data_IF_040613787142
#
_entry.id   IF_040613787142
#
_cell.length_a   1.000
_cell.length_b   1.000
_cell.length_c   1.000
_cell.angle_alpha   90.00
_cell.angle_beta   90.00
_cell.angle_gamma   90.00
#
_symmetry.space_group_name_H-M   'P 1'
#
loop_
_entity.id
_entity.type
_entity.pdbx_description
1 polymer ?
#
# COMPACT_ATOMS: atom_id res chain seq x y z
N UNK A 1 12.47 19.58 10.08
CA UNK A 1 11.23 19.37 10.23
C UNK A 1 10.25 18.93 11.13
N UNK A 2 9.02 19.41 11.23
CA UNK A 2 8.07 19.42 12.01
C UNK A 2 7.22 18.16 12.22
N UNK A 3 7.73 17.45 12.71
CA UNK A 3 6.24 15.66 12.57
C UNK A 3 5.37 15.76 13.51
N UNK A 4 5.03 17.11 13.78
CA UNK A 4 3.37 17.38 14.34
C UNK A 4 2.38 17.38 13.28
N UNK A 5 1.33 16.61 13.54
CA UNK A 5 -0.10 16.97 12.76
C UNK A 5 -0.92 18.18 13.25
N UNK A 6 -0.92 18.95 12.42
CA UNK A 6 -2.04 19.80 11.96
C UNK A 6 -3.31 19.78 13.16
N UNK A 7 -4.35 20.31 13.38
CA UNK A 7 -5.48 19.84 14.32
C UNK A 7 -6.35 19.41 12.93
N UNK A 8 -6.51 19.78 11.62
CA UNK A 8 -7.14 18.96 10.93
C UNK A 8 -6.99 17.48 10.90
N UNK A 9 -5.40 17.36 10.40
CA UNK A 9 -4.56 16.09 10.43
C UNK A 9 -4.96 15.11 11.59
N UNK A 10 -5.18 15.36 12.73
CA UNK A 10 -5.72 14.54 13.69
C UNK A 10 -7.08 14.28 13.53
N UNK A 11 -7.53 15.20 13.49
CA UNK A 11 -9.47 15.35 13.35
C UNK A 11 -9.46 13.91 12.69
N UNK A 12 -8.87 14.34 11.23
CA UNK A 12 -9.15 13.40 10.18
C UNK A 12 -8.53 11.76 10.49
N UNK A 13 -7.34 11.83 11.78
CA UNK A 13 -6.91 10.57 12.06
C UNK A 13 -7.87 9.86 13.55
N UNK A 14 -8.35 10.77 13.96
CA UNK A 14 -9.51 10.41 14.97
C UNK A 14 -10.78 10.19 14.41
N UNK A 15 -11.24 11.01 13.50
CA UNK A 15 -12.60 10.24 12.52
C UNK A 15 -11.95 9.29 11.88
N UNK A 16 -11.41 8.63 11.03
CA UNK A 16 -10.85 7.39 10.23
C UNK A 16 -10.67 6.21 11.75
N UNK A 17 -10.35 6.82 12.85
CA UNK A 17 -9.64 5.44 13.63
C UNK A 17 -11.33 5.17 14.34
N UNK A 18 -12.39 6.27 14.41
CA UNK A 18 -13.72 6.04 15.17
C UNK A 18 -14.63 5.17 13.96
N UNK A 19 -14.77 5.55 13.02
CA UNK A 19 -15.14 4.55 11.60
C UNK A 19 -14.58 3.32 11.62
N UNK A 20 -13.47 2.65 11.79
CA UNK A 20 -12.75 1.83 11.85
C UNK A 20 -12.68 0.87 13.24
N UNK A 21 -13.59 1.43 14.34
CA UNK A 21 -13.28 0.84 15.17
C UNK A 21 -14.06 -0.38 15.74
N UNK A 22 -15.22 -0.74 14.52
CA UNK A 22 -16.21 -1.97 14.54
C UNK A 22 -15.07 -3.30 14.08
N UNK A 23 -13.91 -3.15 13.49
CA UNK A 23 -13.05 -3.72 13.09
C UNK A 23 -12.00 -4.69 14.80
N UNK A 24 -12.49 -5.62 15.05
CA UNK A 24 -11.96 -6.73 15.77
C UNK A 24 -11.27 -7.61 15.19
N UNK A 25 -10.62 -8.62 15.70
CA UNK A 25 -9.62 -9.90 15.00
C UNK A 25 -11.26 -10.64 14.41
N UNK A 26 -11.93 -11.25 15.19
CA UNK A 26 -13.07 -11.37 15.17
C UNK A 26 -13.69 -11.14 13.46
N UNK A 27 -14.38 -9.84 13.84
CA UNK A 27 -14.92 -8.99 12.56
C UNK A 27 -13.96 -9.38 11.29
N UNK A 28 -12.85 -8.44 11.90
CA UNK A 28 -12.44 -9.01 10.33
C UNK A 28 -12.18 -10.00 9.69
N UNK A 29 -11.63 -11.59 10.48
CA UNK A 29 -11.26 -12.48 9.94
C UNK A 29 -13.11 -13.23 9.37
N UNK A 30 -14.31 -12.48 9.88
CA UNK A 30 -15.13 -12.99 8.71
C UNK A 30 -15.41 -12.43 7.30
N UNK A 31 -14.96 -11.12 7.57
CA UNK A 31 -15.16 -9.84 6.60
C UNK A 31 -14.09 -10.47 5.60
N UNK A 32 -13.18 -10.40 5.28
CA UNK A 32 -11.94 -10.83 4.50
C UNK A 32 -12.16 -12.31 4.06
N UNK A 33 -12.81 -13.39 4.88
CA UNK A 33 -13.09 -14.30 4.65
C UNK A 33 -14.66 -14.50 3.45
N UNK A 34 -15.38 -13.40 3.52
CA UNK A 34 -16.64 -13.53 2.60
C UNK A 34 -16.19 -12.91 1.59
N UNK A 35 -17.31 -12.56 0.55
CA UNK A 35 -17.44 -11.72 -1.04
C UNK A 35 -18.17 -10.08 -0.44
N UNK A 36 -17.72 -8.91 -1.04
CA UNK A 36 -16.39 -8.82 -1.72
C UNK A 36 -15.24 -8.78 -0.81
N UNK A 37 -14.46 -9.42 0.58
CA UNK A 37 -13.77 -9.47 0.97
C UNK A 37 -13.33 -7.98 2.01
N UNK A 38 -14.44 -7.28 1.90
CA UNK A 38 -14.06 -5.67 2.40
C UNK A 38 -16.21 -5.46 2.92
N UNK A 39 -16.02 -4.34 3.44
CA UNK A 39 -17.28 -3.88 4.54
C UNK A 39 -18.05 -2.51 3.13
N UNK A 40 -18.97 -3.07 2.63
CA UNK A 40 -19.68 -1.67 1.57
C UNK A 40 -19.80 -0.55 2.29
N UNK A 41 -20.28 -1.21 3.58
CA UNK A 41 -20.23 -0.09 4.62
C UNK A 41 -19.80 0.83 4.91
N UNK A 42 -18.36 0.44 5.28
CA UNK A 42 -17.47 1.53 5.45
C UNK A 42 -16.59 1.81 4.35
N UNK A 43 -16.59 1.34 3.72
CA UNK A 43 -16.12 1.76 1.64
C UNK A 43 -17.01 2.85 1.64
N UNK A 44 -18.40 3.20 1.77
CA UNK A 44 -19.48 4.15 1.25
C UNK A 44 -19.02 5.27 2.92
N UNK A 45 -18.76 5.09 3.88
CA UNK A 45 -18.51 5.90 4.99
C UNK A 45 -17.11 6.43 4.74
N UNK A 46 -16.31 5.53 4.39
CA UNK A 46 -14.50 6.01 3.80
C UNK A 46 -15.04 7.46 2.90
N UNK A 47 -15.62 6.75 1.57
CA UNK A 47 -16.34 8.24 0.73
C UNK A 47 -16.93 9.21 1.04
N UNK A 48 -17.94 9.18 2.16
CA UNK A 48 -18.52 10.21 2.48
C UNK A 48 -17.88 11.38 3.39
N UNK A 49 -16.36 10.87 4.06
CA UNK A 49 -16.04 11.69 4.81
C UNK A 49 -14.67 11.90 3.73
N UNK A 50 -14.58 11.73 2.39
CA UNK A 50 -13.60 12.27 1.38
C UNK A 50 -12.42 11.39 0.90
N UNK A 51 -11.90 10.42 2.17
CA UNK A 51 -10.94 9.53 1.91
C UNK A 51 -10.36 8.92 0.14
N UNK A 52 -11.56 8.92 0.18
CA UNK A 52 -11.27 7.95 -0.94
C UNK A 52 -10.65 8.90 -2.84
N UNK A 53 -11.11 10.38 -2.42
CA UNK A 53 -10.86 11.20 -3.38
C UNK A 53 -9.40 12.07 -2.80
N UNK A 54 -9.09 11.64 -1.79
CA UNK A 54 -7.11 12.46 -1.45
C UNK A 54 -6.47 12.05 -2.17
N UNK A 55 -5.82 13.83 -2.45
CA UNK A 55 -5.55 13.57 -3.74
C UNK A 55 -5.15 13.59 -4.88
N UNK A 56 -6.50 13.84 -5.82
CA UNK A 56 -7.15 14.09 -7.06
C UNK A 56 -6.65 15.31 -7.37
N UNK A 57 -7.11 16.31 -6.54
CA UNK A 57 -6.94 17.96 -6.70
C UNK A 57 -6.42 18.25 -5.94
N UNK A 58 -5.98 19.88 -6.03
CA UNK A 58 -5.46 20.48 -4.70
C UNK A 58 -6.34 21.22 -3.52
N UNK A 59 -7.55 20.57 -3.97
CA UNK A 59 -8.37 21.00 -2.71
C UNK A 59 -8.95 19.63 -1.66
N UNK A 60 -8.29 18.65 -2.20
CA UNK A 60 -8.91 17.49 -1.57
C UNK A 60 -8.02 16.71 -0.92
N UNK A 61 -7.15 17.50 0.06
CA UNK A 61 -5.74 16.93 1.22
C UNK A 61 -4.29 16.44 -0.02
N UNK A 62 -3.77 16.36 0.88
CA UNK A 62 -2.63 15.59 0.20
C UNK A 62 -1.82 14.79 0.45
N UNK A 63 -0.65 14.14 0.25
CA UNK A 63 0.21 13.15 0.77
C UNK A 63 0.05 13.15 2.11
N UNK A 64 0.50 14.18 2.94
CA UNK A 64 0.29 14.00 4.52
C UNK A 64 -1.20 13.19 5.07
N UNK A 65 -2.28 13.86 4.44
CA UNK A 65 -3.39 13.51 4.62
C UNK A 65 -3.72 12.07 4.63
N UNK A 66 -3.06 11.72 3.04
CA UNK A 66 -2.88 10.44 2.48
C UNK A 66 -2.40 9.10 3.83
N UNK A 67 -1.16 9.83 4.15
CA UNK A 67 -0.07 8.93 5.10
C UNK A 67 -1.03 8.65 6.82
N UNK A 68 -1.71 9.55 7.32
CA UNK A 68 -2.51 9.82 8.52
C UNK A 68 -3.90 8.76 7.93
N UNK A 69 -4.32 8.80 7.03
CA UNK A 69 -5.58 7.96 7.09
C UNK A 69 -4.82 6.47 6.95
N UNK A 70 -4.17 6.01 6.03
CA UNK A 70 -3.25 4.89 6.12
C UNK A 70 -2.64 4.48 7.43
N UNK A 71 -1.97 5.12 8.15
CA UNK A 71 -1.93 4.63 9.54
C UNK A 71 -2.75 3.93 10.33
N UNK A 72 -4.22 4.88 10.27
CA UNK A 72 -5.12 4.34 10.91
C UNK A 72 -5.60 2.89 10.61
N UNK A 73 -5.67 2.64 8.65
CA UNK A 73 -6.09 1.59 8.38
C UNK A 73 -5.14 0.78 8.69
N UNK A 74 -3.74 0.45 8.77
CA UNK A 74 -2.77 -0.41 9.35
C UNK A 74 -3.00 -0.74 10.44
N UNK A 75 -3.38 0.33 11.44
CA UNK A 75 -3.85 0.09 12.98
C UNK A 75 -4.57 -0.87 13.49
N UNK A 76 -6.07 -0.98 12.71
CA UNK A 76 -6.92 -1.75 12.74
C UNK A 76 -7.03 -2.66 11.58
N UNK A 77 -6.01 -3.08 10.57
CA UNK A 77 -6.02 -3.92 9.67
C UNK A 77 -7.06 -4.02 8.42
N UNK A 78 -7.76 -2.93 8.52
CA UNK A 78 -9.10 -2.45 8.18
C UNK A 78 -8.88 -3.04 6.31
N UNK A 79 -9.68 -4.18 5.67
CA UNK A 79 -9.45 -4.40 4.53
C UNK A 79 -9.95 -4.17 2.95
N UNK A 80 -10.47 -3.00 3.72
CA UNK A 80 -10.91 -2.05 2.49
C UNK A 80 -9.72 -1.83 1.55
N UNK A 81 -9.54 -1.74 -0.08
CA UNK A 81 -8.30 -1.57 -0.62
C UNK A 81 -8.38 0.00 -0.89
N UNK A 82 -8.48 1.02 -0.26
CA UNK A 82 -8.41 2.26 -0.24
C UNK A 82 -6.81 2.64 -1.14
N UNK A 83 -5.85 2.51 -0.09
CA UNK A 83 -4.51 2.95 -0.56
C UNK A 83 -4.64 1.84 -2.72
N UNK A 84 -4.85 0.56 -3.31
CA UNK A 84 -4.95 0.36 -4.34
C UNK A 84 -5.95 0.11 -5.23
N UNK A 85 -7.11 0.10 -4.24
CA UNK A 85 -8.16 0.54 -5.05
C UNK A 85 -9.20 1.45 -5.43
N UNK A 86 -8.20 3.18 -5.09
CA UNK A 86 -8.55 4.31 -4.86
C UNK A 86 -7.43 5.45 -5.35
N UNK A 87 -6.94 5.35 -4.45
CA UNK A 87 -5.65 6.56 -4.02
C UNK A 87 -4.40 6.59 -5.07
N UNK A 88 -3.91 5.38 -5.31
CA UNK A 88 -2.46 4.99 -6.15
C UNK A 88 -3.23 5.24 -7.93
N UNK A 89 -4.43 4.06 -7.92
CA UNK A 89 -4.86 4.66 -9.36
C UNK A 89 -5.23 5.76 -9.71
N UNK A 90 -6.13 6.15 -8.56
CA UNK A 90 -6.93 7.74 -9.18
C UNK A 90 -5.77 8.36 -9.21
N UNK A 91 -4.36 8.65 -8.33
CA UNK A 91 -3.77 10.18 -8.77
C UNK A 91 -3.17 9.60 -10.09
N UNK A 92 -2.68 8.11 -10.80
CA UNK A 92 -2.08 8.43 -11.92
C UNK A 92 -3.45 8.96 -12.97
N UNK A 93 -4.49 8.51 -12.69
CA UNK A 93 -6.10 9.56 -13.88
C UNK A 93 -5.48 10.91 -13.55
N UNK A 94 -5.67 11.47 -12.59
CA UNK A 94 -5.47 12.65 -11.91
C UNK A 94 -4.24 13.51 -12.68
N UNK A 95 -3.31 12.65 -12.97
CA UNK A 95 -1.96 13.41 -13.05
C UNK A 95 -2.04 13.33 -14.66
N UNK A 96 -2.35 12.42 -15.75
CA UNK A 96 -2.13 12.04 -16.66
C UNK A 96 -4.01 12.06 -17.81
N UNK A 97 -4.38 11.56 -16.92
CA UNK A 97 -5.83 11.76 -17.91
C UNK A 97 -6.23 13.11 -18.53
N UNK A 98 -7.44 12.81 -19.25
CA UNK A 98 -8.09 13.60 -20.11
C UNK A 98 -9.54 14.51 -19.45
N UNK A 99 -9.62 15.42 -19.49
CA UNK A 99 -10.75 15.91 -18.96
C UNK A 99 -12.01 14.48 -18.41
N UNK A 100 -12.62 14.25 -19.82
CA UNK A 100 -13.34 12.80 -19.43
C UNK A 100 -13.14 11.68 -18.74
N UNK A 101 -11.18 11.53 -18.92
CA UNK A 101 -11.23 10.30 -17.93
C UNK A 101 -10.86 10.83 -16.39
N UNK A 102 -10.44 11.84 -16.48
CA UNK A 102 -10.91 12.68 -15.08
C UNK A 102 -12.08 12.76 -14.28
N UNK A 103 -13.17 12.69 -15.12
CA UNK A 103 -14.82 12.35 -14.65
C UNK A 103 -14.35 11.29 -13.76
N UNK A 104 -13.96 10.20 -13.87
CA UNK A 104 -13.81 9.07 -13.44
C UNK A 104 -13.74 9.08 -11.75
N UNK A 105 -12.63 10.27 -11.59
CA UNK A 105 -12.84 10.34 -10.26
C UNK A 105 -13.91 10.73 -9.35
N UNK A 106 -14.57 11.33 -9.52
CA UNK A 106 -16.06 11.17 -8.93
C UNK A 106 -17.15 10.39 -8.49
N UNK A 107 -16.62 9.05 -9.61
CA UNK A 107 -17.05 7.95 -9.18
C UNK A 107 -16.25 6.79 -8.22
N UNK A 108 -14.97 7.53 -8.46
CA UNK A 108 -13.95 6.65 -7.12
C UNK A 108 -14.25 7.65 -5.99
N UNK A 109 -14.07 8.72 -5.66
CA UNK A 109 -13.92 9.56 -4.58
C UNK A 109 -15.44 9.37 -3.95
N UNK A 110 -16.71 8.87 -4.33
CA UNK A 110 -18.13 8.95 -3.84
C UNK A 110 -18.03 7.38 -4.07
N UNK A 111 -17.06 6.23 -3.81
CA UNK A 111 -17.16 5.01 -3.91
C UNK A 111 -17.71 4.19 -4.95
N UNK A 112 -18.35 4.45 -5.78
CA UNK A 112 -19.12 3.94 -6.87
C UNK A 112 -18.17 3.17 -7.89
N UNK A 113 -17.00 3.41 -8.10
CA UNK A 113 -15.47 2.65 -8.74
C UNK A 113 -14.51 2.67 -7.95
N UNK A 114 -14.28 1.11 -7.84
CA UNK A 114 -13.06 1.24 -7.63
C UNK A 114 -12.10 0.31 -8.86
N UNK A 115 -11.06 0.99 -8.39
CA UNK A 115 -9.81 1.07 -10.00
C UNK A 115 -8.78 -0.46 -9.35
N UNK A 116 -7.88 -0.29 -10.23
CA UNK A 116 -6.70 -1.11 -9.80
C UNK A 116 -5.67 -0.57 -10.57
N UNK A 117 -4.13 -0.49 -10.29
CA UNK A 117 -3.22 -0.62 -11.09
C UNK A 117 -2.51 -1.95 -11.45
N UNK A 118 -2.95 -2.38 -12.56
CA UNK A 118 -2.17 -3.57 -12.83
C UNK A 118 -0.29 -3.15 -13.71
N UNK A 119 0.31 -3.47 -13.09
CA UNK A 119 1.48 -3.25 -13.41
C UNK A 119 2.42 -4.50 -13.72
N UNK A 120 2.68 -5.12 -12.02
CA UNK A 120 3.00 -5.99 -11.86
C UNK A 120 2.98 -7.32 -12.51
N UNK A 121 4.04 -7.96 -12.92
CA UNK A 121 4.30 -9.06 -13.77
C UNK A 121 4.62 -10.48 -13.20
N UNK A 122 4.08 -11.59 -13.65
CA UNK A 122 4.87 -12.61 -13.21
C UNK A 122 6.19 -13.18 -13.74
N UNK A 123 7.23 -13.47 -12.13
CA UNK A 123 8.70 -13.56 -12.37
C UNK A 123 9.37 -12.31 -12.65
N UNK A 124 8.96 -11.17 -12.36
CA UNK A 124 9.58 -9.56 -12.74
C UNK A 124 9.55 -9.23 -10.97
N UNK A 125 10.82 -9.24 -10.88
CA UNK A 125 11.07 -8.36 -9.39
C UNK A 125 11.02 -7.15 -8.82
N UNK A 126 11.94 -6.39 -10.12
CA UNK A 126 12.25 -5.13 -10.39
C UNK A 126 10.43 -4.25 -11.02
N UNK A 127 10.17 -3.43 -10.02
CA UNK A 127 8.75 -2.90 -10.63
C UNK A 127 9.16 -1.82 -11.06
N UNK A 128 10.43 -1.12 -11.56
CA UNK A 128 10.44 -0.41 -12.26
C UNK A 128 10.59 -0.96 -14.02
N UNK A 129 10.92 -1.93 -13.68
CA UNK A 129 10.98 -2.66 -15.20
C UNK A 129 9.85 -2.48 -16.06
N UNK A 130 10.65 -2.24 -17.41
CA UNK A 130 9.56 -2.07 -18.60
C UNK A 130 8.42 -3.32 -18.64
N UNK A 131 7.29 -3.13 -19.11
CA UNK A 131 6.22 -4.12 -18.99
C UNK A 131 6.84 -5.12 -19.96
N UNK A 132 6.06 -6.05 -19.81
CA UNK A 132 6.39 -7.06 -20.94
C UNK A 132 4.55 -7.47 -21.53
N UNK A 133 3.94 -7.21 -20.96
CA UNK A 133 2.16 -6.94 -21.46
C UNK A 133 2.33 -5.74 -22.88
N UNK A 134 1.92 -6.09 -23.79
CA UNK A 134 2.22 -5.04 -25.20
C UNK A 134 1.07 -4.56 -25.45
N UNK A 135 1.17 -3.56 -25.78
CA UNK A 135 0.23 -2.34 -26.54
C UNK A 135 0.17 -2.69 -27.97
N UNK A 136 -0.64 -3.06 -28.44
CA UNK A 136 -0.93 -2.99 -30.37
C UNK A 136 -1.99 -1.94 -30.70
N UNK A 137 -1.72 -1.08 -31.89
CA UNK A 137 -2.49 -0.36 -32.21
C UNK A 137 -2.89 -1.19 -33.48
N UNK A 138 -4.74 -0.42 -33.73
CA UNK A 138 -5.04 -0.88 -35.46
C UNK A 138 -5.89 0.61 -35.19
N UNK A 139 -5.54 1.58 -35.81
CA UNK A 139 -6.32 2.64 -36.78
C UNK A 139 -6.19 3.48 -34.92
N UNK A 140 -7.12 3.67 -34.60
CA UNK A 140 -7.39 4.36 -33.87
C UNK A 140 -7.85 3.43 -32.67
N UNK A 141 -7.79 2.28 -32.62
CA UNK A 141 -8.02 1.31 -31.94
C UNK A 141 -6.81 1.01 -30.99
N UNK A 142 -7.03 0.02 -29.48
CA UNK A 142 -5.78 0.29 -29.20
C UNK A 142 -6.63 -1.04 -28.19
N UNK A 143 -5.01 -2.62 -28.44
CA UNK A 143 -5.71 -3.80 -27.71
C UNK A 143 -4.03 -4.14 -27.11
N UNK A 144 -4.52 -4.99 -25.71
CA UNK A 144 -3.34 -5.63 -24.73
C UNK A 144 -3.14 -6.80 -24.76
N UNK A 145 -2.12 -7.44 -24.80
CA UNK A 145 -1.28 -8.70 -24.62
C UNK A 145 -0.37 -9.18 -23.54
N UNK A 146 -1.03 -10.33 -22.52
CA UNK A 146 -0.16 -10.36 -21.59
C UNK A 146 -0.45 -10.68 -20.18
N UNK A 147 0.02 -11.05 -18.81
CA UNK A 147 -0.73 -10.99 -17.89
C UNK A 147 -0.13 -10.08 -16.93
N UNK A 148 -0.91 -9.65 -16.38
CA UNK A 148 -0.50 -9.01 -14.82
C UNK A 148 -0.46 -9.74 -13.63
N UNK A 149 0.34 -9.97 -12.57
CA UNK A 149 -0.08 -10.40 -11.27
C UNK A 149 1.28 -10.22 -10.44
N UNK A 150 1.23 -10.03 -9.35
CA UNK A 150 -0.39 -9.71 -8.50
C UNK A 150 -0.58 -8.06 -8.73
N UNK A 151 -2.26 -8.22 -8.98
CA UNK A 151 -3.47 -7.01 -9.30
C UNK A 151 -3.93 -6.56 -7.60
N UNK A 152 -3.26 -6.28 -6.88
CA UNK A 152 -3.77 -5.64 -5.41
C UNK A 152 -5.10 -5.04 -5.45
N UNK A 153 -6.40 -5.30 -5.47
CA UNK A 153 -7.86 -4.88 -5.55
C UNK A 153 -8.15 -5.23 -6.56
N UNK A 154 -7.63 -6.01 -7.52
CA UNK A 154 -7.69 -6.59 -8.88
C UNK A 154 -9.37 -7.40 -8.64
N UNK A 155 -9.28 -7.99 -7.43
CA UNK A 155 -10.76 -9.15 -7.64
C UNK A 155 -12.07 -8.02 -7.91
N UNK A 156 -12.14 -6.62 -7.14
CA UNK A 156 -13.59 -5.81 -6.80
C UNK A 156 -13.19 -4.99 -8.01
N UNK A 157 -11.76 -4.81 -9.18
CA UNK A 157 -12.00 -3.73 -9.47
C UNK A 157 -12.85 -3.43 -10.59
N UNK A 158 -13.56 -2.29 -11.09
CA UNK A 158 -14.12 -2.19 -11.99
C UNK A 158 -13.35 -1.90 -13.16
N UNK A 159 -12.16 -0.75 -12.98
CA UNK A 159 -11.70 -0.20 -14.00
C UNK A 159 -10.04 -0.66 -13.79
N UNK A 160 -9.15 -0.97 -15.07
CA UNK A 160 -7.61 -1.46 -14.54
C UNK A 160 -7.37 -0.38 -15.43
N UNK A 161 -6.12 0.34 -14.32
CA UNK A 161 -4.93 1.17 -14.86
C UNK A 161 -3.79 -0.08 -15.21
N UNK A 162 -3.70 -0.10 -16.64
CA UNK A 162 -3.41 -1.15 -17.05
C UNK A 162 -1.59 -0.25 -17.76
N UNK A 163 -0.06 -0.67 -17.16
CA UNK A 163 0.55 -0.31 -18.05
C UNK A 163 1.39 -1.73 -18.99
N UNK A 164 1.42 -1.03 -20.06
CA UNK A 164 2.03 -2.16 -21.45
C UNK A 164 3.06 -1.26 -22.28
N UNK A 165 4.00 -2.35 -22.75
CA UNK A 165 5.10 -1.57 -23.82
C UNK A 165 4.44 -1.16 -25.08
N UNK A 166 4.54 -0.01 -25.23
CA UNK A 166 4.25 0.42 -26.62
C UNK A 166 4.96 0.54 -27.55
N UNK A 167 4.40 0.48 -29.22
CA UNK A 167 5.52 -0.12 -30.34
C UNK A 167 6.23 0.20 -30.59
N UNK A 168 6.01 1.69 -30.28
CA UNK A 168 7.73 2.48 -30.80
C UNK A 168 8.43 2.34 -29.24
N UNK A 169 8.38 1.57 -28.49
CA UNK A 169 9.08 1.38 -27.01
C UNK A 169 8.56 2.49 -25.88
N UNK A 170 8.82 2.36 -24.79
CA UNK A 170 8.52 2.50 -23.45
C UNK A 170 7.14 2.28 -23.22
N UNK A 171 6.80 2.49 -21.97
CA UNK A 171 5.60 2.29 -21.40
C UNK A 171 4.43 3.37 -21.63
N UNK A 172 3.20 3.03 -22.03
CA UNK A 172 2.10 3.36 -21.98
C UNK A 172 1.45 3.12 -20.85
N UNK A 173 0.21 3.79 -20.59
CA UNK A 173 -0.85 3.56 -19.43
C UNK A 173 -2.27 3.68 -19.90
N UNK A 174 -2.43 2.69 -19.76
CA UNK A 174 -4.01 2.47 -20.75
C UNK A 174 -5.33 2.11 -19.09
N UNK A 175 -6.62 2.61 -19.44
CA UNK A 175 -7.86 2.33 -19.18
C UNK A 175 -8.46 0.85 -19.96
N UNK A 176 -8.37 0.34 -19.16
CA UNK A 176 -9.30 -1.11 -19.41
C UNK A 176 -10.67 -1.65 -18.71
N UNK A 177 -11.74 -1.44 -18.86
CA UNK A 177 -12.84 -2.16 -18.29
C UNK A 177 -12.65 -3.82 -17.83
N UNK A 178 -12.66 -4.20 -17.15
CA UNK A 178 -12.87 -5.54 -16.50
C UNK A 178 -13.66 -6.56 -17.01
N UNK A 179 -14.70 -6.13 -17.49
CA UNK A 179 -15.76 -6.81 -18.65
C UNK A 179 -15.89 -7.17 -20.04
N UNK A 180 -14.45 -6.09 -20.31
CA UNK A 180 -14.38 -6.41 -21.71
C UNK A 180 -13.86 -7.96 -22.09
N UNK A 181 -13.80 -7.83 -23.38
CA UNK A 181 -13.83 -9.27 -24.32
C UNK A 181 -12.03 -9.16 -24.27
N UNK A 182 -11.68 -10.36 -24.14
CA UNK A 182 -10.23 -10.51 -23.87
C UNK A 182 -9.80 -10.25 -22.30
N UNK A 183 -10.61 -9.76 -21.94
CA UNK A 183 -9.97 -9.72 -20.00
C UNK A 183 -10.59 -11.33 -19.32
N UNK A 184 -9.55 -11.80 -18.63
CA UNK A 184 -9.87 -13.00 -17.66
C UNK A 184 -9.27 -12.50 -16.14
N UNK A 185 -9.95 -12.68 -15.28
CA UNK A 185 -9.57 -12.26 -14.06
C UNK A 185 -9.91 -13.90 -12.99
N UNK A 186 -8.65 -13.80 -12.26
CA UNK A 186 -8.75 -15.10 -11.44
C UNK A 186 -8.16 -14.29 -10.01
N UNK A 187 -9.39 -14.29 -9.40
CA UNK A 187 -9.24 -13.80 -7.98
C UNK A 187 -8.25 -14.60 -7.40
N UNK A 188 -7.73 -14.29 -5.74
CA UNK A 188 -6.54 -14.86 -5.37
C UNK A 188 -6.92 -13.98 -3.70
N UNK A 189 -6.38 -14.68 -2.60
CA UNK A 189 -6.48 -14.39 -1.60
C UNK A 189 -4.34 -14.57 -0.63
N UNK A 190 -4.05 -13.46 0.01
CA UNK A 190 -2.81 -13.18 0.02
C UNK A 190 -2.89 -14.06 2.12
N UNK A 191 -1.58 -14.34 2.25
CA UNK A 191 -2.00 -14.48 3.71
C UNK A 191 -2.05 -13.67 4.17
N UNK A 192 -2.05 -13.16 4.33
CA UNK A 192 -2.55 -11.57 5.31
C UNK A 192 -3.46 -11.25 5.43
N UNK A 193 -4.80 -11.87 4.33
CA UNK A 193 -5.80 -11.57 3.79
C UNK A 193 -6.48 -10.41 2.84
N UNK A 194 -5.42 -9.69 2.55
CA UNK A 194 -5.33 -9.16 1.22
C UNK A 194 -6.23 -9.34 -0.01
N UNK A 195 -6.75 -8.77 -0.68
CA UNK A 195 -7.09 -9.25 -1.95
C UNK A 195 -6.64 -8.54 -3.42
N UNK A 196 -6.98 -9.63 -4.39
CA UNK A 196 -6.43 -9.20 -5.90
C UNK A 196 -6.87 -10.18 -6.52
N UNK A 197 -5.68 -9.99 -7.90
CA UNK A 197 -6.03 -10.77 -8.99
C UNK A 197 -4.85 -11.04 -10.08
N UNK A 198 -4.95 -12.33 -10.70
CA UNK A 198 -4.37 -12.48 -11.84
C UNK A 198 -5.52 -11.86 -12.74
N UNK A 199 -4.86 -10.80 -13.82
CA UNK A 199 -5.36 -10.25 -14.91
C UNK A 199 -4.54 -10.73 -16.08
N UNK A 200 -5.59 -11.73 -17.46
CA UNK A 200 -5.13 -11.86 -18.18
C UNK A 200 -5.75 -11.09 -19.51
N UNK A 201 -4.61 -10.46 -20.18
CA UNK A 201 -5.40 -9.99 -21.29
C UNK A 201 -4.82 -10.65 -22.76
N UNK A 202 -5.83 -10.86 -23.76
CA UNK A 202 -5.75 -11.30 -24.91
C UNK A 202 -6.65 -10.52 -26.12
N UNK A 203 -5.68 -9.92 -26.90
CA UNK A 203 -6.23 -8.74 -27.58
C UNK A 203 -7.18 -7.75 -26.60
N UNK A 204 -7.64 -7.68 -25.26
CA UNK A 204 -8.20 -6.79 -24.47
C UNK A 204 -8.26 -5.21 -25.32
N UNK A 205 -9.44 -4.73 -25.29
CA UNK A 205 -9.24 -3.35 -26.08
C UNK A 205 -9.05 -2.48 -24.63
N UNK A 206 -8.70 -1.57 -25.26
CA UNK A 206 -7.92 -0.64 -23.95
C UNK A 206 -7.85 0.89 -24.77
N UNK A 207 -8.20 2.04 -23.43
CA UNK A 207 -8.25 3.08 -23.85
C UNK A 207 -7.29 3.89 -23.58
N UNK A 208 -6.25 4.52 -24.23
CA UNK A 208 -4.90 5.26 -23.68
C UNK A 208 -5.09 6.09 -23.04
N UNK A 209 -4.15 5.98 -21.60
CA UNK A 209 -4.81 7.21 -20.87
C UNK A 209 -4.20 8.21 -20.74
N UNK A 210 -4.48 9.88 -21.08
CA UNK A 210 -4.00 10.64 -22.01
C UNK A 210 -3.58 10.20 -23.63
N UNK A 211 -2.47 10.86 -23.49
CA UNK A 211 -1.95 10.64 -24.97
C UNK A 211 -1.44 9.09 -24.81
N UNK A 212 -1.06 8.25 -25.99
CA UNK A 212 -0.44 7.08 -26.01
C UNK A 212 1.16 7.62 -25.91
N UNK A 213 1.90 8.08 -24.84
CA UNK A 213 3.36 8.41 -25.23
C UNK A 213 3.91 7.61 -23.90
N UNK A 214 4.77 7.70 -24.05
CA UNK A 214 5.81 7.12 -22.65
C UNK A 214 5.21 7.63 -21.64
N UNK A 215 4.81 6.99 -20.41
CA UNK A 215 4.58 7.45 -19.09
C UNK A 215 5.45 6.68 -17.98
N UNK A 216 6.58 6.56 -18.66
CA UNK A 216 7.24 5.98 -17.87
C UNK A 216 7.98 6.37 -16.16
N UNK A 217 7.53 7.84 -16.41
CA UNK A 217 7.75 8.77 -15.09
C UNK A 217 6.25 8.75 -14.24
N UNK A 218 5.66 8.84 -14.86
CA UNK A 218 4.11 8.51 -14.23
C UNK A 218 4.01 7.72 -13.24
N UNK A 219 4.61 6.20 -14.04
CA UNK A 219 4.72 4.87 -13.19
C UNK A 219 5.57 5.02 -12.17
N UNK A 220 6.47 5.71 -11.94
CA UNK A 220 7.75 5.97 -10.96
C UNK A 220 7.02 6.85 -10.24
N UNK A 221 6.37 7.93 -10.50
CA UNK A 221 5.58 8.78 -9.04
C UNK A 221 5.15 7.70 -8.62
N UNK A 222 3.80 6.92 -9.27
CA UNK A 222 2.69 5.81 -8.90
C UNK A 222 3.73 4.89 -7.52
N UNK A 223 4.47 4.63 -8.50
CA UNK A 223 5.97 3.62 -7.42
C UNK A 223 5.95 4.02 -6.34
N UNK A 224 6.29 4.99 -6.18
CA UNK A 224 6.89 6.06 -4.92
C UNK A 224 5.47 6.04 -4.24
N UNK A 225 4.39 6.66 -4.74
CA UNK A 225 3.39 6.94 -3.92
C UNK A 225 2.95 5.77 -3.31
N UNK A 226 2.46 4.72 -3.78
CA UNK A 226 2.27 3.52 -3.27
C UNK A 226 3.31 3.04 -2.17
N UNK A 227 4.59 3.27 -2.59
CA UNK A 227 5.88 2.65 -1.54
C UNK A 227 5.39 3.67 0.02
N UNK A 228 4.76 5.09 -0.37
CA UNK A 228 4.66 5.81 1.02
C UNK A 228 3.37 5.54 1.58
N UNK A 229 2.21 5.25 1.29
CA UNK A 229 1.28 4.64 1.52
C UNK A 229 1.52 3.26 2.06
N UNK A 230 2.43 2.48 1.67
CA UNK A 230 2.66 1.15 2.35
C UNK A 230 3.36 1.36 3.62
N UNK A 231 4.37 2.75 3.39
CA UNK A 231 5.11 2.95 4.62
C UNK A 231 4.40 3.41 6.25
N UNK A 232 3.23 3.86 5.24
CA UNK A 232 2.15 4.35 6.60
C UNK A 232 1.59 3.19 6.97
N UNK A 233 0.70 2.65 6.16
CA UNK A 233 -0.37 1.11 7.00
C UNK A 233 1.05 0.59 7.52
N UNK A 234 2.47 0.13 7.28
CA UNK A 234 2.86 -0.52 8.11
C UNK A 234 3.67 0.25 9.29
N UNK A 235 3.78 1.25 9.36
CA UNK A 235 3.65 2.27 10.76
C UNK A 235 2.39 2.24 11.77
N UNK A 236 1.36 2.03 11.07
CA UNK A 236 0.09 1.67 11.81
C UNK A 236 0.10 0.33 12.25
N UNK A 237 0.37 -0.81 12.15
CA UNK A 237 0.41 -1.87 12.19
C UNK A 237 1.40 -1.95 13.03
N UNK A 238 2.78 -1.85 12.79
CA UNK A 238 3.58 -1.96 13.76
C UNK A 238 3.17 -0.74 15.22
N UNK A 239 2.87 0.27 15.01
CA UNK A 239 2.37 0.68 16.60
C UNK A 239 1.61 -0.03 17.28
N UNK A 240 0.48 -0.83 16.78
CA UNK A 240 -0.45 -1.45 17.45
C UNK A 240 -0.07 -2.96 17.29
N UNK A 241 0.78 -3.76 17.12
CA UNK A 241 1.56 -4.96 17.72
C UNK A 241 2.55 -4.74 18.61
N UNK A 242 3.71 -3.27 19.11
CA UNK A 242 4.05 -2.92 20.22
C UNK A 242 3.00 -2.64 21.46
N UNK A 243 1.78 -2.22 21.03
CA UNK A 243 1.02 -1.91 22.03
C UNK A 243 0.16 -3.19 22.65
N UNK A 244 -0.07 -4.02 21.59
CA UNK A 244 -0.43 -5.09 21.89
C UNK A 244 0.29 -6.31 23.26
N UNK A 245 1.55 -5.79 22.89
CA UNK A 245 3.19 -7.00 22.88
C UNK A 245 3.62 -5.82 24.68
N UNK A 246 3.30 -4.82 24.37
CA UNK A 246 3.68 -4.28 26.02
C UNK A 246 2.51 -4.33 26.64
N UNK A 247 1.19 -4.47 26.48
CA UNK A 247 -0.26 -4.70 27.30
C UNK A 247 0.08 -6.67 28.01
N UNK A 248 0.41 -6.97 27.10
CA UNK A 248 0.91 -8.31 27.30
C UNK A 248 1.29 -8.41 28.37
N UNK A 249 2.92 -8.38 28.13
CA UNK A 249 3.59 -8.54 29.39
C UNK A 249 3.49 -7.91 30.57
N UNK A 250 2.82 -6.68 30.54
CA UNK A 250 1.74 -6.08 31.94
C UNK A 250 1.24 -7.33 32.40
N UNK A 251 0.53 -7.85 31.41
CA UNK A 251 -1.19 -8.46 32.28
C UNK A 251 -0.69 -9.45 32.41
N UNK A 252 0.02 -10.68 31.59
CA UNK A 252 0.53 -12.04 31.85
C UNK A 252 1.64 -12.25 33.06
N UNK A 253 1.16 -13.35 33.51
CA UNK A 253 2.07 -13.64 34.97
C UNK A 253 2.47 -15.09 34.55
N UNK A 254 3.84 -15.17 34.62
CA UNK A 254 4.66 -16.35 35.25
C UNK A 254 5.72 -16.25 35.96
N UNK A 255 5.76 -17.29 36.67
CA UNK A 255 6.75 -17.43 38.15
C UNK A 255 6.58 -16.19 39.23
N UNK A 256 4.92 -16.47 39.05
CA UNK A 256 4.84 -15.66 40.35
C UNK A 256 4.50 -14.20 40.48
N UNK A 257 4.79 -13.51 39.02
CA UNK A 257 5.26 -12.02 38.54
C UNK A 257 4.77 -11.98 36.49
N UNK A 258 4.32 -10.64 36.99
CA UNK A 258 4.33 -10.19 35.26
C UNK A 258 5.33 -10.22 34.61
N UNK A 259 5.50 -10.60 33.08
CA UNK A 259 6.63 -10.96 32.26
C UNK A 259 7.01 -9.23 32.27
N UNK A 260 6.63 -8.52 32.38
CA UNK A 260 6.95 -6.96 32.19
C UNK A 260 8.06 -6.89 33.33
N UNK A 261 8.47 -8.07 34.56
CA UNK A 261 9.21 -7.83 35.10
C UNK A 261 10.70 -8.35 35.32
N UNK A 262 10.56 -8.87 33.93
CA UNK A 262 12.10 -9.73 33.40
C UNK A 262 12.41 -8.70 32.81
N UNK A 263 13.96 -8.26 32.98
CA UNK A 263 14.49 -7.67 32.39
C UNK A 263 14.78 -7.55 31.01
N UNK A 264 15.22 -8.67 30.37
CA UNK A 264 15.40 -9.31 29.33
C UNK A 264 14.33 -8.93 28.15
N UNK A 265 13.00 -9.11 28.52
CA UNK A 265 11.21 -9.10 28.16
C UNK A 265 11.46 -7.34 27.84
N UNK A 266 11.72 -6.52 28.98
CA UNK A 266 11.61 -4.83 29.16
C UNK A 266 12.46 -4.67 27.92
N UNK A 267 13.88 -5.46 27.92
CA UNK A 267 14.44 -4.70 26.90
C UNK A 267 14.38 -4.83 25.64
N UNK A 268 13.43 -6.42 24.76
CA UNK A 268 13.52 -6.29 23.70
C UNK A 268 12.19 -5.62 22.86
N UNK A 269 11.32 -5.51 24.01
CA UNK A 269 10.27 -3.90 23.84
C UNK A 269 10.69 -2.95 23.86
N UNK A 270 11.83 -2.12 24.30
CA UNK A 270 12.30 -1.07 24.19
C UNK A 270 13.35 -1.05 22.75
N UNK A 271 13.65 -2.30 22.27
CA UNK A 271 14.57 -2.55 20.81
C UNK A 271 13.12 -2.10 20.06
N UNK A 272 11.96 -2.71 20.20
CA UNK A 272 10.89 -2.52 19.57
C UNK A 272 10.48 -1.44 18.86
N UNK A 273 10.09 -0.47 20.09
CA UNK A 273 10.37 1.15 20.14
C UNK A 273 11.50 1.84 19.58
N UNK A 274 12.57 1.31 19.54
CA UNK A 274 13.65 2.32 18.81
C UNK A 274 13.12 1.57 17.30
N UNK A 275 13.41 0.84 16.89
CA UNK A 275 12.66 0.32 15.87
C UNK A 275 11.14 1.05 14.90
N UNK A 276 10.56 1.34 15.85
CA UNK A 276 9.29 1.69 15.38
C UNK A 276 9.75 3.55 15.29
N UNK A 277 9.95 4.37 16.55
CA UNK A 277 10.72 5.71 15.79
C UNK A 277 11.36 5.41 14.46
N UNK A 278 12.16 4.63 14.37
CA UNK A 278 13.06 4.78 13.28
C UNK A 278 11.97 4.51 11.84
N UNK A 279 11.20 4.15 11.59
CA UNK A 279 10.20 3.66 11.02
C UNK A 279 9.04 4.42 10.97
N UNK A 280 9.21 5.53 11.62
CA UNK A 280 8.12 6.35 11.94
C UNK A 280 8.72 7.61 11.21
N UNK A 281 9.88 7.79 11.58
CA UNK A 281 11.27 9.00 10.83
C UNK A 281 11.15 8.74 9.38
N UNK A 282 11.00 7.82 9.37
CA UNK A 282 11.09 7.39 7.61
C UNK A 282 9.83 7.05 6.51
N UNK A 283 8.72 7.07 7.62
CA UNK A 283 7.42 7.33 6.68
C UNK A 283 6.86 8.43 6.61
N UNK A 284 7.43 9.22 7.83
CA UNK A 284 7.22 10.80 7.44
C UNK A 284 8.34 11.34 6.04
N UNK A 285 9.49 11.12 6.22
CA UNK A 285 10.29 11.54 5.50
C UNK A 285 10.22 11.16 3.73
N UNK A 286 9.11 9.46 3.77
CA UNK A 286 9.01 9.91 2.43
C UNK A 286 7.32 10.45 1.99
N UNK A 287 7.04 10.86 3.00
CA UNK A 287 5.09 11.52 2.62
C UNK A 287 5.61 12.91 2.88
N UNK A 288 6.37 13.53 3.59
CA UNK A 288 6.85 15.12 3.30
C UNK A 288 7.91 14.96 1.80
N UNK A 289 8.09 14.39 1.65
CA UNK A 289 8.99 14.10 0.21
C UNK A 289 8.25 14.57 -0.97
N UNK A 290 6.92 13.54 -1.13
CA UNK A 290 5.97 13.88 -2.13
C UNK A 290 5.07 15.33 -1.99
N UNK A 291 4.94 15.82 -0.41
CA UNK A 291 4.30 16.76 -0.51
C UNK A 291 4.66 18.44 -0.56
N UNK A 292 6.19 17.70 -0.69
CA UNK A 292 6.92 18.89 -1.47
C UNK A 292 7.36 18.59 -3.75
N UNK A 293 6.46 17.84 -3.51
CA UNK A 293 6.54 17.48 -5.17
C UNK A 293 7.81 17.14 -5.58
N UNK A 294 8.51 16.35 -4.69
CA UNK A 294 9.38 15.52 -5.10
C UNK A 294 9.48 14.00 -4.87
N UNK A 295 9.40 13.42 -6.41
CA UNK A 295 9.19 11.52 -6.15
C UNK A 295 10.12 11.30 -6.64
N UNK A 296 11.26 11.09 -5.48
CA UNK A 296 12.28 10.22 -6.11
C UNK A 296 11.92 9.12 -5.51
N UNK A 297 12.80 8.01 -6.56
CA UNK A 297 13.04 6.63 -6.11
C UNK A 297 13.77 6.42 -5.10
N UNK A 298 14.93 7.22 -5.19
CA UNK A 298 16.20 6.77 -3.92
C UNK A 298 15.62 6.84 -2.69
N UNK A 299 14.64 8.05 -2.84
CA UNK A 299 14.36 8.08 -0.70
C UNK A 299 12.89 7.57 -0.82
N UNK A 300 12.06 6.71 -1.32
CA UNK A 300 11.53 5.64 -1.90
C UNK A 300 12.09 4.54 -1.01
N UNK A 301 12.95 4.05 -2.02
CA UNK A 301 13.58 2.86 -1.74
C UNK A 301 14.52 2.82 0.59
N UNK A 302 15.12 3.90 0.47
CA UNK A 302 15.15 4.14 1.59
C UNK A 302 14.35 3.76 2.57
N UNK A 303 12.92 4.46 2.49
CA UNK A 303 12.47 4.68 3.38
C UNK A 303 11.56 2.90 3.42
N UNK A 304 10.97 2.39 2.08
CA UNK A 304 10.97 0.76 2.47
C UNK A 304 11.76 -0.12 2.71
N UNK A 305 13.35 -0.03 2.52
CA UNK A 305 14.42 -0.24 3.60
C UNK A 305 14.31 -0.76 4.88
N UNK A 306 14.09 0.47 5.46
CA UNK A 306 13.67 0.43 7.13
C UNK A 306 12.39 0.37 7.68
N UNK A 307 11.34 0.06 6.61
CA UNK A 307 10.05 -0.05 6.90
C UNK A 307 10.69 -1.40 7.04
N UNK A 308 10.29 -2.28 5.67
CA UNK A 308 11.07 -3.36 6.04
C UNK A 308 11.79 -4.16 6.67
N UNK A 309 12.71 -3.16 7.47
CA UNK A 309 13.70 -3.73 8.44
C UNK A 309 13.03 -3.90 10.14
N UNK A 310 12.38 -2.83 10.12
CA UNK A 310 11.52 -2.09 11.38
C UNK A 310 10.51 -3.15 11.61
N UNK A 311 9.46 -3.26 10.45
CA UNK A 311 8.51 -4.54 10.67
C UNK A 311 8.68 -6.01 10.82
N UNK A 312 9.54 -6.33 10.23
CA UNK A 312 10.32 -7.61 10.35
C UNK A 312 10.75 -7.62 11.69
N UNK A 313 11.24 -6.68 12.53
CA UNK A 313 11.74 -7.16 13.83
C UNK A 313 10.23 -6.68 14.85
N UNK A 314 9.50 -6.17 14.62
CA UNK A 314 8.65 -6.12 15.29
C UNK A 314 7.67 -6.78 15.26
N UNK A 315 7.21 -8.10 13.99
CA UNK A 315 6.67 -8.59 13.84
C UNK A 315 7.43 -9.96 14.65
N UNK A 316 8.41 -10.23 14.13
CA UNK A 316 9.01 -11.55 14.83
C UNK A 316 9.03 -11.27 16.69
N UNK A 317 9.63 -10.06 17.22
CA UNK A 317 9.41 -9.66 18.51
C UNK A 317 8.18 -9.87 19.32
N UNK A 318 7.29 -9.60 18.59
CA UNK A 318 5.96 -9.44 19.00
C UNK A 318 5.46 -11.25 19.19
N UNK A 319 5.59 -11.71 18.14
CA UNK A 319 5.15 -13.55 18.19
C UNK A 319 5.99 -13.76 19.17
N UNK A 320 7.55 -13.69 19.49
CA UNK A 320 8.07 -14.35 20.13
C UNK A 320 7.64 -13.88 21.99
N UNK A 321 7.48 -12.49 22.02
CA UNK A 321 7.12 -12.25 23.68
C UNK A 321 5.69 -12.69 23.90
N UNK A 322 4.82 -12.58 22.84
CA UNK A 322 3.70 -13.81 23.27
C UNK A 322 3.69 -15.39 23.36
N UNK A 323 4.87 -15.95 22.64
CA UNK A 323 4.79 -16.82 22.95
C UNK A 323 3.88 -18.14 21.72
N UNK A 324 3.07 -19.11 22.39
CA UNK A 324 2.38 -19.82 21.13
C UNK A 324 1.10 -18.47 21.11
N UNK A 325 0.62 -18.70 22.01
CA UNK A 325 -0.64 -17.66 21.85
C UNK A 325 -0.08 -16.62 20.20
N UNK A 326 0.36 -16.12 20.08
CA UNK A 326 1.22 -15.07 19.31
C UNK A 326 1.07 -15.84 17.35
N UNK A 327 0.57 -17.11 17.72
CA UNK A 327 0.58 -17.79 16.39
C UNK A 327 -0.52 -18.30 16.02
N UNK A 328 -1.73 -17.83 16.87
CA UNK A 328 -3.34 -18.66 16.72
C UNK A 328 -3.88 -17.36 15.89
N UNK A 329 -5.09 -18.02 15.20
CA UNK A 329 -5.67 -16.91 14.69
C UNK A 329 -6.54 -16.34 15.21
N UNK A 330 -7.04 -16.84 16.74
CA UNK A 330 -7.84 -15.84 17.65
C UNK A 330 -7.70 -15.02 17.97
N UNK A 331 -5.67 -14.38 18.40
CA UNK A 331 -4.89 -13.62 18.97
C UNK A 331 -4.70 -12.40 17.74
N UNK A 332 -4.57 -11.16 17.92
CA UNK A 332 -4.63 -10.24 16.71
C UNK A 332 -2.63 -10.37 16.32
N UNK A 333 -1.97 -10.12 17.11
CA UNK A 333 -0.37 -9.85 16.81
C UNK A 333 0.11 -10.70 15.46
N UNK A 334 -0.07 -12.08 15.75
CA UNK A 334 0.13 -12.81 14.70
C UNK A 334 -0.65 -12.54 12.95
N UNK A 335 -1.60 -11.74 12.48
CA UNK A 335 -2.17 -10.96 11.69
C UNK A 335 -1.15 -9.56 11.23
N UNK A 336 -0.66 -9.11 12.46
CA UNK A 336 0.13 -7.76 12.36
C UNK A 336 1.51 -8.31 11.87
N UNK A 337 1.23 -9.48 11.96
CA UNK A 337 2.98 -9.96 11.49
C UNK A 337 2.84 -10.35 10.37
N UNK A 338 1.70 -10.94 9.67
CA UNK A 338 1.72 -11.33 8.21
C UNK A 338 1.41 -10.37 7.68
N UNK A 339 0.46 -8.68 7.88
CA UNK A 339 0.22 -7.44 7.03
C UNK A 339 2.10 -7.22 7.30
N UNK A 340 3.00 -6.75 8.30
CA UNK A 340 4.19 -6.38 8.03
C UNK A 340 5.07 -7.44 6.96
N UNK A 341 4.86 -8.59 7.05
CA UNK A 341 5.64 -9.56 5.98
C UNK A 341 4.72 -9.08 4.43
N UNK A 342 3.58 -8.94 4.52
CA UNK A 342 3.17 -8.67 3.15
C UNK A 342 3.90 -7.29 2.21
N UNK A 343 3.57 -6.57 3.24
CA UNK A 343 4.20 -5.13 3.03
C UNK A 343 5.35 -5.12 2.83
N UNK A 344 6.53 -6.27 3.18
CA UNK A 344 8.00 -5.72 3.21
C UNK A 344 8.12 -6.31 1.56
N UNK A 345 7.07 -7.58 1.15
CA UNK A 345 7.30 -8.08 -0.24
C UNK A 345 6.92 -7.28 -1.03
N UNK A 346 5.58 -6.66 -0.98
CA UNK A 346 5.30 -5.50 -1.75
C UNK A 346 6.45 -4.23 -2.34
N UNK A 347 6.18 -4.82 -4.12
CA UNK A 347 7.10 -3.86 -4.61
C UNK A 347 8.94 -3.81 -3.92
N UNK A 348 9.25 -5.27 -3.70
CA UNK A 348 10.03 -5.74 -3.27
C UNK A 348 10.74 -5.90 -2.09
N UNK A 349 11.50 -6.88 -1.21
CA UNK A 349 11.54 -6.70 -0.04
C UNK A 349 13.04 -5.85 0.49
N UNK A 350 13.28 -5.87 1.61
CA UNK A 350 14.29 -4.39 2.27
C UNK A 350 15.46 -5.05 1.79
N UNK A 351 16.06 -6.13 1.09
CA UNK A 351 17.17 -6.98 0.37
C UNK A 351 17.15 -6.30 -1.29
N UNK A 352 15.73 -6.30 -1.93
CA UNK A 352 15.78 -5.59 -3.07
C UNK A 352 16.06 -4.16 -2.82
N UNK A 353 16.02 -3.31 -1.93
CA UNK A 353 15.83 -2.06 -1.95
C UNK A 353 17.16 -1.55 -1.92
N UNK A 354 17.95 -2.63 -0.78
CA UNK A 354 19.60 -2.75 -0.37
C UNK A 354 20.16 -2.72 -1.61
N UNK A 355 19.82 -3.67 -2.58
CA UNK A 355 20.64 -3.58 -3.90
C UNK A 355 20.47 -2.37 -4.60
N UNK A 356 19.50 -1.44 -4.57
CA UNK A 356 18.86 -0.60 -5.76
C UNK A 356 20.12 0.23 -5.48
N UNK A 357 19.81 0.57 -4.12
CA UNK A 357 20.54 2.04 -3.05
C UNK A 357 22.32 1.99 -3.22
N UNK A 358 22.66 0.12 -3.08
CA UNK A 358 23.98 -0.02 -3.32
C UNK A 358 24.48 -0.29 -4.48
N UNK A 359 23.57 0.10 -5.62
CA UNK A 359 24.07 0.38 -6.96
C UNK A 359 24.35 2.02 -7.40
N UNK A 360 23.68 2.88 -6.40
CA UNK A 360 23.65 4.07 -6.76
C UNK A 360 24.69 4.66 -5.81
N UNK A 361 25.83 4.13 -5.19
CA UNK A 361 26.79 4.40 -4.40
C UNK A 361 27.84 5.62 -5.19
N UNK A 362 27.72 5.40 -6.47
CA UNK A 362 28.73 6.21 -7.18
C UNK A 362 28.31 7.42 -7.72
N UNK A 363 26.96 7.19 -7.21
CA UNK A 363 26.09 9.22 -7.20
C UNK A 363 26.42 9.72 -6.00
N UNK A 364 26.77 9.25 -5.00
CA UNK A 364 27.16 9.76 -3.69
C UNK A 364 28.17 10.92 -3.35
N UNK A 365 28.10 11.87 -2.89
CA UNK A 365 29.51 12.81 -2.65
C UNK A 365 29.92 12.25 -1.86
N UNK A 366 31.49 11.76 -1.82
CA UNK A 366 32.26 10.66 -0.74
C UNK A 366 32.40 12.04 0.07
N UNK A 367 31.64 12.17 1.52
CA UNK A 367 32.39 13.34 2.35
C UNK A 367 33.75 12.78 2.68
N UNK A 368 34.65 13.64 1.69
CA UNK A 368 36.60 13.78 2.69
C UNK A 368 36.22 14.48 4.03
N UNK A 369 36.80 13.81 4.51
CA UNK A 369 37.19 13.96 6.47
C UNK A 369 38.22 14.65 6.31
#
# INVERSE_FOLDING_TARGET
MDFQLTEEQTLLADTTRDLLSSYDTETRNKVIASDPGHKPEVWNQLAEIGILGLGFDEDSGGQLEIMVVLNEIGRRLAPEPVLHGALAPGAIIAERGTDAQRALLDEVASGQRILAFAHLEPGVRDAAATPTVTATRDGDAWTLNGTKNPVLAGDAANTLVVSATLPDGGAGLFLVDVGASGVSRKPFRTFDGARGAQIELSAAPAEPLGDATDASETISRALVRISAGLAAEALGAMEEALRLTTDYLKSRKQFGVTLSKFQTLTQRAADMYVSLELARSMAFYASMSIADGEFDPVKAARAKLQIGRSGRHIAQESIQLHGGIGITAEYPVGHYAARLTAIEHTLGSAQDQLRTLAGQLDSYEIVSL
#
